data_IF_147931995639
#
_entry.id   IF_147931995639
#
_cell.length_a   1.000
_cell.length_b   1.000
_cell.length_c   1.000
_cell.angle_alpha   90.00
_cell.angle_beta   90.00
_cell.angle_gamma   90.00
#
_symmetry.space_group_name_H-M   'P 1'
#
loop_
_entity.id
_entity.type
_entity.pdbx_description
1 polymer ?
#
# COMPACT_ATOMS: atom_id res chain seq x y z
N UNK A 1 5.03 -0.06 8.44
CA UNK A 1 4.57 -1.44 8.63
C UNK A 1 3.06 -0.92 7.55
N UNK A 2 2.96 -2.24 7.02
CA UNK A 2 1.50 -2.50 6.45
C UNK A 2 0.95 -3.48 6.96
N UNK A 3 -0.46 -3.74 6.47
CA UNK A 3 -1.46 -4.97 6.15
C UNK A 3 -1.96 -5.38 4.51
N UNK A 4 -1.49 -6.07 4.46
CA UNK A 4 -2.21 -7.01 2.96
C UNK A 4 -3.46 -7.69 2.81
N UNK A 5 -4.36 -7.51 2.44
CA UNK A 5 -5.21 -8.31 2.23
C UNK A 5 -6.05 -8.75 0.69
N UNK A 6 -5.53 -10.01 0.36
CA UNK A 6 -5.65 -10.53 -0.52
C UNK A 6 -7.05 -11.56 -0.83
N UNK A 7 -7.99 -11.62 -1.28
CA UNK A 7 -8.98 -12.09 -1.34
C UNK A 7 -9.55 -13.55 -2.74
N UNK A 8 -8.02 -13.15 -3.95
CA UNK A 8 -8.15 -14.16 -4.77
C UNK A 8 -7.18 -15.25 -4.22
N UNK A 9 -6.68 -14.98 -3.04
CA UNK A 9 -5.48 -16.59 -2.48
C UNK A 9 -6.17 -16.91 -0.70
N UNK A 10 -7.23 -15.62 -0.18
CA UNK A 10 -7.78 -15.65 1.23
C UNK A 10 -6.51 -16.13 2.10
N UNK A 11 -5.70 -14.84 1.83
CA UNK A 11 -4.57 -14.48 2.62
C UNK A 11 -4.62 -13.07 3.09
N UNK A 12 -4.24 -12.71 4.74
CA UNK A 12 -4.04 -11.61 5.26
C UNK A 12 -2.24 -11.67 5.66
N UNK A 13 -1.53 -10.78 5.24
CA UNK A 13 -0.01 -10.38 5.43
C UNK A 13 0.43 -9.35 6.35
N UNK A 14 0.77 -9.33 7.37
CA UNK A 14 1.36 -8.34 8.26
C UNK A 14 3.36 -7.72 7.60
N UNK A 15 3.24 -6.85 7.12
CA UNK A 15 4.64 -6.99 6.67
C UNK A 15 5.41 -4.98 7.72
N UNK A 16 6.65 -5.71 8.20
CA UNK A 16 7.44 -4.66 9.20
C UNK A 16 8.81 -4.32 8.21
N UNK A 17 9.28 -3.14 7.67
CA UNK A 17 10.48 -2.85 7.48
C UNK A 17 10.91 -3.75 5.63
N UNK A 18 9.88 -4.10 4.93
CA UNK A 18 9.65 -4.46 3.72
C UNK A 18 9.44 -5.85 3.95
N UNK A 19 9.72 -6.44 5.04
CA UNK A 19 9.53 -7.95 5.22
C UNK A 19 8.18 -8.35 5.45
N UNK A 20 7.68 -9.98 5.60
CA UNK A 20 6.66 -10.44 5.95
C UNK A 20 6.82 -11.19 6.82
N UNK A 21 6.15 -10.61 8.25
CA UNK A 21 6.09 -10.89 9.55
C UNK A 21 5.23 -11.82 9.46
N UNK A 22 4.27 -12.20 9.04
CA UNK A 22 3.18 -12.65 9.42
C UNK A 22 1.95 -12.80 8.17
N UNK A 23 1.63 -14.32 8.41
CA UNK A 23 0.42 -14.39 7.28
C UNK A 23 -0.68 -15.24 8.19
N UNK A 24 -2.16 -14.80 7.99
CA UNK A 24 -3.00 -15.96 7.78
C UNK A 24 -3.95 -15.88 7.01
N UNK A 25 -4.89 -17.34 7.18
CA UNK A 25 -6.07 -17.94 6.02
C UNK A 25 -6.92 -16.90 6.86
N UNK A 26 -8.06 -16.84 5.85
CA UNK A 26 -9.53 -16.11 6.20
C UNK A 26 -10.27 -16.60 5.27
N UNK A 27 -11.39 -16.48 6.04
CA UNK A 27 -12.45 -16.95 5.05
C UNK A 27 -13.38 -15.86 3.97
N UNK A 28 -12.38 -16.06 2.65
CA UNK A 28 -13.27 -15.54 1.50
C UNK A 28 -14.89 -15.19 1.44
N UNK A 29 -15.34 -16.40 1.47
CA UNK A 29 -16.95 -16.34 1.50
C UNK A 29 -18.01 -15.29 1.92
N UNK A 30 -16.99 -15.07 3.53
CA UNK A 30 -17.72 -13.62 4.29
C UNK A 30 -17.45 -12.38 3.36
N UNK A 31 -16.23 -12.42 2.95
CA UNK A 31 -15.78 -11.21 2.83
C UNK A 31 -14.74 -10.15 3.68
N UNK A 32 -14.33 -9.16 3.56
CA UNK A 32 -13.84 -8.35 4.61
C UNK A 32 -15.11 -7.61 5.19
N UNK A 33 -15.62 -8.07 6.27
CA UNK A 33 -16.82 -7.48 6.71
C UNK A 33 -16.67 -5.90 7.21
N UNK A 34 -17.97 -6.10 6.31
CA UNK A 34 -18.93 -4.26 6.32
C UNK A 34 -18.79 -3.86 7.40
N UNK A 35 -18.65 -2.72 7.37
CA UNK A 35 -19.19 -1.79 8.48
C UNK A 35 -19.63 0.28 8.05
N UNK A 36 -20.50 0.36 8.79
CA UNK A 36 -21.08 1.99 8.64
C UNK A 36 -20.27 2.73 9.91
N UNK A 37 -19.00 2.31 10.22
CA UNK A 37 -18.64 3.12 11.00
C UNK A 37 -17.53 3.93 10.02
N UNK A 38 -17.25 5.30 10.37
CA UNK A 38 -16.34 5.97 9.82
C UNK A 38 -14.76 5.49 9.80
N UNK A 39 -13.79 5.42 8.73
CA UNK A 39 -12.50 5.06 8.63
C UNK A 39 -11.57 6.01 9.91
N UNK A 40 -10.90 5.15 10.88
CA UNK A 40 -10.14 6.32 11.50
C UNK A 40 -8.91 5.51 11.27
N UNK A 41 -7.56 6.36 12.32
CA UNK A 41 -6.27 6.11 11.90
C UNK A 41 -5.39 6.45 12.94
N UNK A 42 -4.61 5.23 13.58
CA UNK A 42 -3.70 5.45 15.24
C UNK A 42 -5.58 5.50 16.08
N UNK A 43 -6.57 5.11 15.85
CA UNK A 43 -6.87 4.46 17.12
C UNK A 43 -8.30 3.39 16.83
N UNK A 44 -8.32 2.94 17.98
CA UNK A 44 -9.76 1.39 18.25
C UNK A 44 -10.06 1.57 19.36
N UNK A 45 -11.64 1.72 19.46
CA UNK A 45 -12.44 2.15 20.59
C UNK A 45 -11.65 3.36 21.09
N UNK A 46 -11.61 3.01 22.64
CA UNK A 46 -11.13 4.14 23.22
C UNK A 46 -9.21 4.21 23.66
N UNK A 47 -8.82 3.25 22.64
CA UNK A 47 -7.29 3.17 22.69
C UNK A 47 -6.62 4.51 21.78
N UNK A 48 -5.80 5.09 21.74
CA UNK A 48 -5.23 5.77 20.58
C UNK A 48 -3.80 5.58 20.43
N UNK A 49 -3.27 5.35 19.27
CA UNK A 49 -1.85 5.30 18.85
C UNK A 49 -0.88 6.61 20.06
N UNK A 50 0.11 6.34 20.69
CA UNK A 50 0.84 7.45 21.02
C UNK A 50 2.18 7.86 20.34
N UNK A 51 2.70 8.55 18.88
CA UNK A 51 3.15 8.25 18.28
C UNK A 51 3.15 9.44 16.82
N UNK A 52 4.19 9.62 15.67
CA UNK A 52 3.80 10.17 14.77
C UNK A 52 3.34 9.19 13.50
N UNK A 53 2.37 8.69 13.02
CA UNK A 53 1.98 8.56 11.63
C UNK A 53 1.90 9.62 10.55
N UNK A 54 2.98 9.01 9.49
CA UNK A 54 2.82 9.70 8.42
C UNK A 54 2.88 8.75 6.85
N UNK A 55 2.87 9.09 5.64
CA UNK A 55 2.31 8.52 4.56
C UNK A 55 1.52 7.65 4.62
N UNK A 56 0.48 7.69 4.71
CA UNK A 56 -0.66 6.92 5.07
C UNK A 56 -1.18 6.88 3.30
N UNK A 57 -1.55 5.65 3.14
CA UNK A 57 -1.79 5.18 1.59
C UNK A 57 -3.14 3.80 2.32
N UNK A 58 -3.88 3.91 1.33
CA UNK A 58 -5.26 3.01 1.48
C UNK A 58 -5.20 2.45 -0.10
N UNK A 59 -5.38 1.21 -0.54
CA UNK A 59 -5.51 0.35 -1.64
C UNK A 59 -6.56 -0.46 -1.65
N UNK A 60 -7.73 -0.57 -2.89
CA UNK A 60 -8.71 -1.25 -2.95
C UNK A 60 -7.77 -2.67 -4.09
N UNK A 61 -6.50 -2.82 -4.04
CA UNK A 61 -6.09 -3.95 -5.02
C UNK A 61 -5.19 -4.25 -3.89
N UNK A 62 -4.90 -6.08 -3.78
CA UNK A 62 -3.66 -6.31 -3.43
C UNK A 62 -2.21 -6.23 -3.92
N UNK A 63 -1.45 -5.90 -3.15
CA UNK A 63 -0.35 -4.82 -3.87
C UNK A 63 0.76 -6.43 -4.28
N UNK A 64 1.59 -6.19 -4.62
CA UNK A 64 2.67 -7.54 -5.18
C UNK A 64 3.66 -7.07 -4.33
N UNK A 65 3.90 -8.41 -3.97
CA UNK A 65 5.29 -8.56 -2.66
C UNK A 65 6.45 -7.68 -3.34
N UNK A 66 6.76 -7.02 -4.53
CA UNK A 66 7.61 -6.33 -4.85
C UNK A 66 7.30 -4.59 -4.68
N UNK A 67 6.12 -4.60 -4.81
CA UNK A 67 5.64 -3.31 -4.67
C UNK A 67 5.66 -2.90 -2.82
N UNK A 68 5.26 -3.91 -2.36
CA UNK A 68 5.34 -3.84 -0.64
C UNK A 68 5.95 -3.08 -0.24
N UNK A 69 7.48 -4.09 -0.73
CA UNK A 69 9.08 -4.31 -0.50
C UNK A 69 9.30 -2.51 -0.95
N UNK A 70 8.59 -1.79 -2.32
CA UNK A 70 9.48 -0.47 -2.26
C UNK A 70 8.54 0.50 -1.84
N UNK A 71 7.49 0.53 -1.56
CA UNK A 71 6.74 1.53 -0.59
C UNK A 71 7.51 1.57 0.81
N UNK A 72 7.99 0.14 1.10
CA UNK A 72 8.13 0.42 2.61
C UNK A 72 9.88 1.28 2.54
N UNK A 73 10.91 0.44 1.69
CA UNK A 73 11.98 1.25 1.50
C UNK A 73 12.25 2.66 1.21
N UNK A 74 11.63 2.91 0.64
CA UNK A 74 11.38 4.59 -0.27
C UNK A 74 10.08 5.51 -0.28
N UNK A 75 9.31 4.74 0.10
CA UNK A 75 8.16 5.75 1.02
C UNK A 75 7.23 5.93 -0.09
N UNK A 76 6.17 6.28 -0.12
CA UNK A 76 4.92 6.49 -0.69
C UNK A 76 5.08 7.24 -2.39
N UNK A 77 6.31 8.03 -2.38
CA UNK A 77 6.69 9.00 -3.53
C UNK A 77 6.89 7.92 -4.79
N UNK A 78 7.23 6.65 -4.67
CA UNK A 78 7.97 5.64 -5.59
C UNK A 78 6.55 5.49 -6.41
N UNK A 79 5.47 5.17 -5.87
CA UNK A 79 4.15 4.84 -6.53
C UNK A 79 3.88 6.28 -7.42
N UNK A 80 3.94 7.54 -6.80
CA UNK A 80 3.12 8.85 -7.04
C UNK A 80 4.07 9.17 -8.36
N UNK A 81 5.41 9.09 -8.50
CA UNK A 81 6.34 9.23 -9.62
C UNK A 81 5.63 9.01 -10.80
N UNK A 82 5.05 9.80 -11.26
CA UNK A 82 4.73 9.74 -12.87
C UNK A 82 5.90 9.37 -13.44
N UNK A 83 6.17 8.35 -14.42
CA UNK A 83 7.21 8.19 -14.99
C UNK A 83 7.65 8.73 -16.30
N UNK A 84 8.96 9.69 -16.00
CA UNK A 84 9.11 10.63 -17.12
C UNK A 84 8.67 9.77 -18.56
N UNK A 85 9.10 8.37 -18.53
CA UNK A 85 9.45 7.55 -19.53
C UNK A 85 8.21 7.58 -20.17
N UNK A 86 8.10 7.86 -21.69
CA UNK A 86 6.65 8.08 -22.54
C UNK A 86 6.14 9.18 -22.35
N UNK A 87 6.16 10.45 -21.59
CA UNK A 87 5.34 11.83 -21.58
C UNK A 87 6.65 12.34 -23.17
N UNK A 88 5.49 12.98 -22.95
CA UNK A 88 5.47 13.73 -24.22
C UNK A 88 6.11 14.84 -24.59
N UNK A 89 6.48 15.82 -23.39
CA UNK A 89 7.82 16.60 -22.83
C UNK A 89 9.02 16.42 -23.14
N UNK A 90 8.92 14.55 -22.33
CA UNK A 90 10.20 14.09 -21.95
C UNK A 90 10.72 13.54 -23.79
N UNK A 91 9.91 13.09 -24.09
CA UNK A 91 10.32 12.50 -25.49
C UNK A 91 10.49 13.66 -26.78
N UNK A 92 9.63 15.07 -26.71
CA UNK A 92 10.38 15.83 -27.80
C UNK A 92 11.58 16.88 -27.10
N UNK A 93 12.09 16.16 -26.06
CA UNK A 93 13.22 16.78 -25.05
C UNK A 93 14.25 15.89 -25.77
N UNK A 94 14.32 14.69 -25.67
CA UNK A 94 14.97 14.01 -26.40
C UNK A 94 15.15 13.40 -27.96
N UNK A 95 14.24 14.07 -28.92
CA UNK A 95 14.52 14.63 -30.10
C UNK A 95 14.96 15.62 -30.10
N UNK A 96 14.89 16.79 -29.57
CA UNK A 96 15.96 18.07 -29.81
C UNK A 96 16.97 17.67 -29.43
N UNK A 97 17.58 17.01 -28.68
CA UNK A 97 18.58 16.76 -28.60
C UNK A 97 19.92 16.21 -29.34
N UNK A 98 18.93 15.05 -30.13
CA UNK A 98 19.81 14.53 -31.60
C UNK A 98 19.87 15.57 -32.19
#
# INVERSE_FOLDING_TARGET
IAGRADADTGKATLWIDGKMEAELDYDTNSGYGTGEGVFHIGRHFDRYTAGIIDEVALFNVALDEADMQSIMDDGLMTLTAVEAAGKLTTTWGTIKQR
#
